data_IF_685376993901
#
_entry.id   IF_685376993901
#
_cell.length_a   1.000
_cell.length_b   1.000
_cell.length_c   1.000
_cell.angle_alpha   90.00
_cell.angle_beta   90.00
_cell.angle_gamma   90.00
#
_symmetry.space_group_name_H-M   'P 1'
#
loop_
_entity.id
_entity.type
_entity.pdbx_description
1 polymer ?
#
# COMPACT_ATOMS: atom_id res chain seq x y z
N UNK A 1 8.12 -12.04 -2.72
CA UNK A 1 7.23 -10.84 -3.24
C UNK A 1 5.71 -10.98 -2.67
N UNK A 2 5.88 -9.77 -2.48
CA UNK A 2 4.67 -8.64 -1.30
C UNK A 2 3.67 -7.94 -2.14
N UNK A 3 2.38 -7.72 -1.68
CA UNK A 3 1.71 -6.76 -2.88
C UNK A 3 0.32 -6.27 -1.59
N UNK A 4 0.68 -5.14 -1.25
CA UNK A 4 -0.87 -4.50 -0.88
C UNK A 4 -1.37 -3.25 -1.68
N UNK A 5 -2.22 -2.57 -0.82
CA UNK A 5 -2.57 -1.26 -0.79
C UNK A 5 -1.39 -0.29 -0.64
N UNK A 6 -1.17 0.75 -0.66
CA UNK A 6 0.04 1.68 -0.61
C UNK A 6 -0.73 3.22 -0.31
N UNK A 7 0.39 3.74 0.30
CA UNK A 7 -0.21 4.94 0.31
C UNK A 7 -0.34 5.89 -0.87
N UNK A 8 -1.17 6.96 -1.19
CA UNK A 8 -1.28 7.78 -2.61
C UNK A 8 0.09 8.23 -2.93
N UNK A 9 0.27 7.71 -4.28
CA UNK A 9 1.83 8.31 -4.62
C UNK A 9 1.62 9.57 -5.41
N UNK A 10 0.16 9.74 -5.78
CA UNK A 10 -0.26 10.65 -6.86
C UNK A 10 -1.09 11.34 -6.07
N UNK A 11 -1.84 12.85 -6.77
CA UNK A 11 -2.78 13.52 -6.54
C UNK A 11 -4.00 12.75 -6.17
N UNK A 12 -4.43 11.97 -7.59
CA UNK A 12 -6.02 11.52 -7.27
C UNK A 12 -5.54 9.94 -6.20
N UNK A 13 -4.75 9.69 -6.65
CA UNK A 13 -4.34 8.20 -5.46
C UNK A 13 -4.47 8.54 -4.50
N UNK A 14 -4.16 9.55 -3.47
CA UNK A 14 -3.88 10.29 -2.16
C UNK A 14 -5.86 10.48 -1.85
N UNK A 15 -6.34 11.16 -2.56
CA UNK A 15 -7.42 11.50 -2.33
C UNK A 15 -8.46 10.05 -2.08
N UNK A 16 -8.45 9.30 -3.39
CA UNK A 16 -8.68 7.85 -3.02
C UNK A 16 -8.22 7.25 -1.42
N UNK A 17 -7.19 6.95 -1.32
CA UNK A 17 -6.40 6.44 -0.32
C UNK A 17 -7.04 7.00 1.01
N UNK A 18 -7.25 8.61 1.17
CA UNK A 18 -7.80 9.35 2.00
C UNK A 18 -9.60 9.08 2.46
N UNK A 19 -10.23 8.66 1.22
CA UNK A 19 -11.51 8.46 1.82
C UNK A 19 -11.57 6.74 2.16
N UNK A 20 -10.51 6.26 1.29
CA UNK A 20 -10.45 4.54 1.73
C UNK A 20 -9.99 4.52 3.37
N UNK A 21 -9.11 5.32 3.80
CA UNK A 21 -9.03 5.79 5.36
C UNK A 21 -10.12 5.80 6.26
N UNK A 22 -10.54 6.45 5.59
CA UNK A 22 -11.96 7.58 6.50
C UNK A 22 -12.91 5.94 6.48
N UNK A 23 -13.13 5.66 5.32
CA UNK A 23 -14.57 4.00 5.23
C UNK A 23 -13.45 3.16 6.25
N UNK A 24 -12.20 2.52 5.67
CA UNK A 24 -11.31 1.88 7.06
C UNK A 24 -12.20 2.30 8.73
N UNK A 25 -11.77 3.28 8.16
CA UNK A 25 -11.83 4.04 10.22
C UNK A 25 -13.59 3.64 10.63
N UNK A 26 -14.35 3.92 10.37
CA UNK A 26 -15.86 3.40 10.08
C UNK A 26 -16.45 2.14 10.19
N UNK A 27 -15.51 1.05 9.35
CA UNK A 27 -16.10 -0.14 8.97
C UNK A 27 -14.89 -0.67 8.46
N UNK A 28 -13.66 -1.55 8.84
CA UNK A 28 -12.73 -1.94 8.37
C UNK A 28 -13.28 -3.34 7.28
N UNK A 29 -14.40 -3.94 8.03
CA UNK A 29 -14.77 -4.86 7.42
C UNK A 29 -15.43 -4.40 6.03
N UNK A 30 -16.12 -3.23 5.53
CA UNK A 30 -16.54 -2.71 4.29
C UNK A 30 -15.11 -2.45 3.04
N UNK A 31 -14.02 -2.17 3.50
CA UNK A 31 -12.79 -2.34 2.89
C UNK A 31 -12.03 -3.94 3.25
N UNK A 32 -12.78 -5.15 3.12
CA UNK A 32 -12.13 -6.29 3.15
C UNK A 32 -11.06 -6.23 4.17
N UNK A 33 -10.89 -5.58 5.48
CA UNK A 33 -9.72 -5.91 6.33
C UNK A 33 -8.64 -5.08 5.57
N UNK A 34 -8.44 -4.45 4.28
CA UNK A 34 -7.70 -3.93 4.00
C UNK A 34 -6.98 -2.68 4.08
N UNK A 35 -5.69 -2.45 5.14
CA UNK A 35 -5.16 -1.19 5.39
C UNK A 35 -4.35 -0.21 4.22
N UNK A 36 -4.01 0.54 3.48
CA UNK A 36 -3.21 1.45 3.01
C UNK A 36 -1.98 1.37 4.48
N UNK A 37 -1.20 0.68 3.73
CA UNK A 37 0.55 0.46 4.45
C UNK A 37 1.44 0.54 3.20
N UNK A 38 2.68 1.39 4.19
CA UNK A 38 3.62 1.65 3.19
C UNK A 38 4.85 0.13 3.22
N UNK A 39 4.45 -1.13 2.61
CA UNK A 39 5.04 -2.32 3.26
C UNK A 39 6.83 -1.81 3.09
N UNK A 40 7.46 -0.79 2.12
CA UNK A 40 8.51 -0.92 1.86
C UNK A 40 9.54 -0.53 3.32
N UNK A 41 9.10 0.40 4.50
CA UNK A 41 10.10 0.21 5.12
C UNK A 41 10.18 -0.93 6.38
N UNK A 42 8.80 -1.90 6.61
CA UNK A 42 8.73 -3.16 7.01
C UNK A 42 9.28 -4.12 7.09
N UNK A 43 9.15 -3.93 5.46
CA UNK A 43 10.15 -5.19 4.53
C UNK A 43 12.14 -4.93 4.95
N UNK A 44 12.35 -3.67 5.31
CA UNK A 44 13.60 -3.00 5.21
C UNK A 44 13.86 -3.41 6.71
N UNK A 45 12.84 -3.00 7.52
CA UNK A 45 13.12 -3.52 8.92
C UNK A 45 12.90 -4.66 9.37
N UNK A 46 12.70 -5.98 8.72
CA UNK A 46 12.47 -7.08 8.90
C UNK A 46 14.27 -7.58 8.49
N UNK A 47 14.40 -6.78 7.87
CA UNK A 47 16.54 -7.01 7.15
C UNK A 47 16.56 -7.40 6.07
N UNK A 48 15.34 -7.55 5.12
CA UNK A 48 15.50 -8.06 3.82
C UNK A 48 16.22 -6.34 3.07
N UNK A 49 17.27 -6.82 2.11
CA UNK A 49 17.91 -5.71 0.96
C UNK A 49 18.80 -6.75 0.15
N UNK A 50 18.63 -6.45 -1.19
CA UNK A 50 17.60 -5.27 -1.38
C UNK A 50 16.55 -5.20 -1.62
N UNK A 51 16.32 -3.90 -1.61
CA UNK A 51 14.03 -3.91 -1.87
C UNK A 51 14.23 -3.34 -3.18
N UNK A 52 13.09 -3.83 -3.88
CA UNK A 52 12.81 -3.39 -5.23
C UNK A 52 11.18 -3.00 -4.93
N UNK A 53 10.85 -2.00 -5.44
CA UNK A 53 9.56 -0.96 -5.33
C UNK A 53 9.22 -1.25 -6.56
N UNK A 54 8.11 -1.33 -6.74
CA UNK A 54 6.95 -0.92 -7.82
C UNK A 54 6.02 -0.10 -7.76
N UNK A 55 4.85 0.61 -7.47
CA UNK A 55 3.73 1.08 -7.64
C UNK A 55 2.95 0.76 -8.65
N UNK A 56 1.78 0.41 -8.76
CA UNK A 56 0.99 0.56 -10.00
C UNK A 56 -0.58 1.41 -9.97
N UNK A 57 -0.59 1.94 -10.30
CA UNK A 57 -1.85 2.69 -9.86
C UNK A 57 -3.15 2.64 -11.09
N UNK A 58 -3.79 1.56 -10.63
CA UNK A 58 -4.91 1.23 -11.64
C UNK A 58 -6.65 1.51 -10.89
N UNK A 59 -7.00 2.56 -11.94
CA UNK A 59 -8.44 3.40 -11.54
C UNK A 59 -8.35 4.08 -10.18
N UNK A 60 -7.14 4.67 -10.12
CA UNK A 60 -6.88 5.51 -8.90
C UNK A 60 -6.32 5.04 -7.61
N UNK A 61 -6.72 3.33 -7.57
CA UNK A 61 -5.73 2.33 -6.57
C UNK A 61 -4.41 2.00 -7.16
N UNK A 62 -3.99 2.42 -5.80
CA UNK A 62 -2.49 2.61 -5.87
C UNK A 62 -2.24 1.35 -5.06
N UNK A 63 -1.24 0.23 -5.59
CA UNK A 63 -1.13 -1.10 -5.49
C UNK A 63 0.81 -1.10 -5.29
N UNK A 64 1.12 -1.32 -4.22
CA UNK A 64 2.81 -1.24 -4.22
C UNK A 64 3.20 -3.04 -4.23
N UNK A 65 4.45 -3.09 -5.01
CA UNK A 65 4.78 -4.63 -5.46
C UNK A 65 6.13 -4.46 -5.09
N UNK A 66 6.87 -5.34 -3.65
CA UNK A 66 7.81 -5.71 -3.02
C UNK A 66 8.41 -6.48 -3.67
N UNK A 67 9.83 -6.67 -4.25
CA UNK A 67 10.60 -8.20 -4.04
C UNK A 67 11.73 -7.66 -3.47
N UNK A 68 11.96 -8.46 -2.64
CA UNK A 68 13.47 -8.31 -1.62
C UNK A 68 13.95 -9.28 -1.70
N UNK A 69 15.22 -9.78 -1.45
CA UNK A 69 16.08 -10.85 -1.27
C UNK A 69 16.72 -10.93 -0.10
N UNK A 70 17.10 -11.51 1.00
CA UNK A 70 18.06 -11.58 1.92
C UNK A 70 19.20 -12.36 1.66
#
# INVERSE_FOLDING_TARGET
MLLALTEGVDLPSRSLVAAWKLVYAVSPLACGGCRPLRLTDLVKQAGFDPVEREVIVQLGLPSEIIVASR
#
